data_IF_256925281338
#
_entry.id   IF_256925281338
#
_cell.length_a   1.000
_cell.length_b   1.000
_cell.length_c   1.000
_cell.angle_alpha   90.00
_cell.angle_beta   90.00
_cell.angle_gamma   90.00
#
_symmetry.space_group_name_H-M   'P 1'
#
loop_
_entity.id
_entity.type
_entity.pdbx_description
1 polymer ?
#
# COMPACT_ATOMS: atom_id res chain seq x y z
N UNK A 1 -35.98 16.92 -21.37
CA UNK A 1 -36.08 15.91 -20.83
C UNK A 1 -34.30 15.96 -20.64
N UNK A 2 -33.99 15.53 -19.40
CA UNK A 2 -32.85 14.78 -18.43
C UNK A 2 -32.26 13.75 -18.81
N UNK A 3 -30.79 13.93 -18.62
CA UNK A 3 -29.90 13.19 -17.92
C UNK A 3 -28.47 13.97 -17.70
N UNK A 4 -28.19 14.26 -16.49
CA UNK A 4 -27.55 13.69 -15.46
C UNK A 4 -25.72 13.90 -15.31
N UNK A 5 -25.69 15.14 -14.62
CA UNK A 5 -24.22 15.47 -14.29
C UNK A 5 -24.09 14.64 -13.32
N UNK A 6 -23.89 13.25 -13.42
CA UNK A 6 -23.31 12.79 -12.29
C UNK A 6 -21.62 13.31 -12.14
N UNK A 7 -21.82 14.30 -10.97
CA UNK A 7 -20.36 14.64 -10.36
C UNK A 7 -20.04 13.58 -9.46
N UNK A 8 -19.80 12.40 -9.61
CA UNK A 8 -19.31 11.63 -8.52
C UNK A 8 -18.38 12.71 -7.63
N UNK A 9 -18.62 12.93 -6.71
CA UNK A 9 -17.89 13.87 -5.23
C UNK A 9 -16.89 12.97 -5.41
N UNK A 10 -15.64 13.32 -5.45
CA UNK A 10 -14.09 12.97 -4.95
C UNK A 10 -14.72 13.20 -3.70
N UNK A 11 -13.97 11.78 -2.82
CA UNK A 11 -14.77 11.43 -1.88
C UNK A 11 -12.98 11.47 -1.08
N UNK A 12 -12.87 12.86 -0.61
CA UNK A 12 -11.77 13.07 0.24
C UNK A 12 -11.22 12.13 1.46
N UNK A 13 -9.98 11.52 1.04
CA UNK A 13 -9.63 10.15 2.30
C UNK A 13 -8.19 11.26 2.93
N UNK A 14 -8.93 11.22 4.27
CA UNK A 14 -7.57 12.39 4.90
C UNK A 14 -7.12 10.84 6.27
N UNK A 15 -6.18 11.82 6.87
CA UNK A 15 -5.69 11.82 8.24
C UNK A 15 -6.79 11.57 9.33
N UNK A 16 -7.22 10.11 10.01
CA UNK A 16 -8.17 10.22 11.15
C UNK A 16 -9.34 9.33 10.59
N UNK A 17 -9.61 9.88 9.52
CA UNK A 17 -10.93 8.64 8.50
C UNK A 17 -10.82 6.96 9.96
N UNK A 18 -11.88 6.34 9.67
CA UNK A 18 -12.04 5.21 9.94
C UNK A 18 -12.21 4.20 8.68
N UNK A 19 -11.94 3.80 8.46
CA UNK A 19 -11.83 2.52 7.47
C UNK A 19 -12.77 1.26 7.64
N UNK A 20 -13.64 1.16 7.34
CA UNK A 20 -14.19 -0.54 7.53
C UNK A 20 -14.21 -0.42 9.10
N UNK A 21 -14.25 0.69 10.18
CA UNK A 21 -14.42 0.53 11.50
C UNK A 21 -13.66 -0.40 12.46
N UNK A 22 -11.91 -0.65 11.49
CA UNK A 22 -11.12 -1.26 12.13
C UNK A 22 -9.83 -0.37 11.73
N UNK A 23 -9.65 0.19 10.98
CA UNK A 23 -8.22 1.09 10.51
C UNK A 23 -8.53 2.31 10.86
N UNK A 24 -7.86 3.13 11.63
CA UNK A 24 -7.69 4.65 11.83
C UNK A 24 -6.50 5.20 11.10
N UNK A 25 -6.83 5.95 9.69
CA UNK A 25 -6.10 6.38 9.14
C UNK A 25 -4.75 7.52 9.76
N UNK A 26 -3.87 7.46 9.72
CA UNK A 26 -2.89 8.28 10.55
C UNK A 26 -2.44 9.64 9.95
N UNK A 27 -1.47 9.14 8.39
CA UNK A 27 -0.67 10.07 7.32
C UNK A 27 -0.78 9.30 6.04
N UNK A 28 -0.54 10.23 5.46
CA UNK A 28 -0.37 9.75 4.03
C UNK A 28 1.11 9.84 3.85
N UNK A 29 1.32 8.43 3.27
CA UNK A 29 3.11 8.10 2.87
C UNK A 29 3.29 7.75 1.32
N UNK A 30 2.16 7.85 0.80
CA UNK A 30 2.29 7.75 -0.41
C UNK A 30 1.10 8.36 -1.54
N UNK A 31 1.43 8.98 -2.61
CA UNK A 31 0.88 9.72 -3.67
C UNK A 31 1.09 9.34 -5.14
N UNK A 32 0.59 9.39 -5.50
CA UNK A 32 0.56 9.14 -7.54
C UNK A 32 -0.56 9.04 -8.40
N UNK A 33 -0.57 8.96 -9.59
CA UNK A 33 -1.55 8.69 -10.39
C UNK A 33 -2.61 7.84 -10.23
N UNK A 34 -2.29 6.47 -9.27
CA UNK A 34 -3.17 5.33 -9.42
C UNK A 34 -3.52 5.20 -8.10
N UNK A 35 -3.66 6.36 -6.78
CA UNK A 35 -4.44 6.12 -5.36
C UNK A 35 -3.77 7.06 -4.86
N UNK A 36 -3.21 6.37 -3.54
CA UNK A 36 -2.68 7.20 -2.18
C UNK A 36 -2.99 6.01 -1.38
N UNK A 37 -1.70 6.07 -0.32
CA UNK A 37 -0.80 5.09 0.37
C UNK A 37 -1.21 5.62 1.78
N UNK A 38 -1.69 5.39 2.84
CA UNK A 38 -2.07 5.71 4.02
C UNK A 38 -1.62 4.40 5.00
N UNK A 39 -0.49 5.34 5.89
CA UNK A 39 -0.21 4.60 7.12
C UNK A 39 -1.79 4.56 7.81
N UNK A 40 -2.07 3.42 8.70
CA UNK A 40 -2.94 3.20 9.52
C UNK A 40 -3.08 2.36 10.58
N UNK A 41 -3.40 2.46 11.59
CA UNK A 41 -3.36 1.89 12.76
C UNK A 41 -4.97 0.94 13.30
N UNK A 42 -4.54 -0.06 13.22
CA UNK A 42 -5.97 -1.17 13.61
C UNK A 42 -6.23 -1.05 14.73
N UNK A 43 -7.85 -0.81 14.88
CA UNK A 43 -8.37 -0.12 16.56
C UNK A 43 -8.59 -1.50 17.33
N UNK A 44 -8.64 -2.80 16.91
CA UNK A 44 -8.79 -3.60 17.39
C UNK A 44 -7.42 -4.34 17.85
N UNK A 45 -7.61 -4.43 19.34
CA UNK A 45 -6.20 -4.02 20.19
C UNK A 45 -5.68 -5.80 20.75
N UNK A 46 -6.17 -6.62 20.46
CA UNK A 46 -6.48 -7.59 20.62
C UNK A 46 -4.88 -8.64 20.32
N UNK A 47 -3.93 -7.90 19.98
CA UNK A 47 -2.71 -8.29 19.59
C UNK A 47 -1.87 -7.23 19.55
N UNK A 48 -0.69 -7.95 20.35
CA UNK A 48 0.75 -7.26 20.61
C UNK A 48 1.53 -5.79 19.68
N UNK A 49 1.27 -4.92 20.54
CA UNK A 49 1.26 -3.32 20.37
C UNK A 49 2.52 -3.18 18.64
N UNK A 50 3.34 -4.05 18.40
CA UNK A 50 4.32 -3.85 17.08
C UNK A 50 3.32 -4.26 16.02
N UNK A 51 1.85 -5.56 16.32
CA UNK A 51 1.49 -5.51 14.80
C UNK A 51 0.08 -4.80 14.14
N UNK A 52 0.18 -3.42 14.84
CA UNK A 52 -1.07 -2.19 14.70
C UNK A 52 -1.38 -1.56 13.57
N UNK A 53 0.40 -1.67 13.00
CA UNK A 53 0.36 -0.69 12.13
C UNK A 53 0.27 -1.29 10.97
N UNK A 54 -0.34 -0.29 9.92
CA UNK A 54 -0.59 -0.82 8.55
C UNK A 54 -0.86 -0.05 7.35
N UNK A 55 -0.69 -0.41 5.81
CA UNK A 55 -0.50 -0.48 5.23
C UNK A 55 -1.83 0.21 4.01
N UNK A 56 -2.42 0.81 3.82
CA UNK A 56 -3.85 1.29 3.33
C UNK A 56 -3.69 1.96 2.18
N UNK A 57 -3.74 1.21 1.20
CA UNK A 57 -3.71 1.77 -0.46
C UNK A 57 -5.20 2.18 -0.77
N UNK A 58 -5.50 3.16 -1.75
CA UNK A 58 -6.63 3.42 -2.07
C UNK A 58 -6.56 3.68 -3.67
N UNK A 59 -7.65 2.98 -4.09
CA UNK A 59 -7.56 3.07 -5.68
C UNK A 59 -8.38 4.99 -5.69
N UNK A 60 -7.85 5.54 -6.59
CA UNK A 60 -8.70 6.94 -7.27
C UNK A 60 -8.77 6.66 -8.67
N UNK A 61 -8.12 6.09 -9.66
CA UNK A 61 -8.34 5.59 -10.48
C UNK A 61 -9.85 5.55 -10.57
N UNK A 62 -10.46 5.99 -12.12
CA UNK A 62 -11.43 5.65 -12.93
C UNK A 62 -11.86 3.96 -12.84
N UNK A 63 -13.37 3.81 -12.83
CA UNK A 63 -13.31 1.83 -12.18
C UNK A 63 -13.00 1.49 -13.72
N UNK A 64 -13.04 1.81 -14.30
CA UNK A 64 -11.97 1.25 -15.84
C UNK A 64 -10.71 0.85 -15.92
N UNK A 65 -10.10 1.63 -15.42
CA UNK A 65 -8.61 2.32 -15.06
C UNK A 65 -7.68 1.07 -13.77
N UNK A 66 -9.14 1.12 -12.90
CA UNK A 66 -8.38 0.30 -11.41
C UNK A 66 -7.81 -1.03 -11.95
N UNK A 67 -6.28 -0.88 -11.38
CA UNK A 67 -5.86 -1.82 -11.48
C UNK A 67 -5.24 -2.61 -9.80
N UNK A 68 -6.08 -2.49 -9.10
CA UNK A 68 -6.00 -3.13 -7.90
C UNK A 68 -6.72 -4.24 -7.57
N UNK A 69 -7.63 -4.51 -8.98
CA UNK A 69 -8.15 -6.06 -8.84
C UNK A 69 -6.50 -6.59 -9.23
N UNK A 70 -5.95 -6.30 -10.27
CA UNK A 70 -4.87 -7.58 -10.37
C UNK A 70 -4.21 -7.07 -9.21
N UNK A 71 -3.45 -5.85 -9.26
CA UNK A 71 -3.11 -6.10 -7.75
C UNK A 71 -3.02 -7.18 -6.62
N UNK A 72 -4.30 -7.27 -6.15
CA UNK A 72 -4.70 -7.97 -5.00
C UNK A 72 -4.72 -9.47 -5.64
N UNK A 73 -4.79 -9.44 -6.75
CA UNK A 73 -4.47 -10.78 -7.33
C UNK A 73 -3.34 -11.17 -7.29
N UNK A 74 -2.38 -10.65 -7.81
CA UNK A 74 -0.83 -11.19 -8.10
C UNK A 74 -0.54 -11.12 -6.29
N UNK A 75 -0.49 -10.41 -5.52
CA UNK A 75 -0.02 -10.60 -4.23
C UNK A 75 -0.98 -11.69 -3.36
N UNK A 76 -1.97 -12.14 -4.35
CA UNK A 76 -2.49 -12.84 -3.00
C UNK A 76 -1.77 -14.54 -3.62
N UNK A 77 -1.34 -14.90 -4.87
CA UNK A 77 -0.69 -15.54 -5.12
C UNK A 77 0.70 -15.85 -4.69
N UNK A 78 1.30 -15.04 -4.41
CA UNK A 78 2.34 -15.07 -3.61
C UNK A 78 2.77 -14.39 -1.75
N UNK A 79 1.50 -14.85 -1.33
CA UNK A 79 1.54 -14.36 0.07
C UNK A 79 1.87 -15.14 0.60
N UNK A 80 2.98 -14.74 1.65
CA UNK A 80 3.81 -15.64 2.73
C UNK A 80 4.57 -15.94 1.99
N UNK A 81 4.89 -15.89 0.97
CA UNK A 81 6.29 -15.76 0.23
C UNK A 81 7.21 -14.36 0.83
N UNK A 82 8.57 -14.65 0.79
CA UNK A 82 9.98 -13.55 1.39
C UNK A 82 9.72 -12.48 -0.12
N UNK A 83 9.96 -11.24 0.59
CA UNK A 83 9.94 -10.17 -0.55
C UNK A 83 8.36 -9.45 -0.85
N UNK A 84 7.11 -10.08 -0.54
CA UNK A 84 6.09 -9.68 -0.29
C UNK A 84 5.42 -9.10 1.04
N UNK A 85 4.93 -7.80 0.70
CA UNK A 85 4.20 -7.90 2.02
C UNK A 85 3.05 -8.45 2.32
N UNK A 86 2.20 -8.88 3.45
CA UNK A 86 1.43 -9.91 3.85
C UNK A 86 -0.27 -9.14 3.25
N UNK A 87 -1.38 -9.45 2.79
CA UNK A 87 -2.05 -8.52 2.84
C UNK A 87 -3.12 -9.20 4.05
N UNK A 88 -3.54 -8.37 4.49
CA UNK A 88 -4.58 -8.11 5.85
C UNK A 88 -5.99 -8.09 5.17
N UNK A 89 -6.53 -7.19 4.24
CA UNK A 89 -7.76 -7.22 3.91
C UNK A 89 -7.93 -6.23 2.61
N UNK A 90 -8.65 -6.44 2.04
CA UNK A 90 -9.34 -5.47 0.11
C UNK A 90 -11.00 -5.51 0.60
N UNK A 91 -11.09 -4.48 0.07
CA UNK A 91 -12.64 -4.64 -0.28
C UNK A 91 -13.16 -2.98 -0.83
N UNK A 92 -14.01 -2.44 -0.65
CA UNK A 92 -14.61 -0.77 -1.10
C UNK A 92 -15.22 0.01 0.68
N UNK A 93 -14.25 0.64 0.98
CA UNK A 93 -15.13 1.49 1.63
C UNK A 93 -15.28 3.02 1.34
N UNK A 94 -17.06 3.13 1.73
CA UNK A 94 -17.41 4.23 1.26
C UNK A 94 -17.23 4.84 -0.40
N UNK A 95 -17.17 3.72 -1.41
CA UNK A 95 -17.13 3.87 -3.03
C UNK A 95 -15.44 4.09 -3.04
N UNK A 96 -14.92 3.53 -2.27
CA UNK A 96 -13.17 3.32 -2.83
C UNK A 96 -12.89 2.33 -2.40
N UNK A 97 -12.16 1.93 -3.26
CA UNK A 97 -11.85 0.59 -3.27
C UNK A 97 -10.07 0.51 -2.39
N UNK A 98 -9.94 -0.07 -1.54
CA UNK A 98 -9.08 -0.29 -0.94
C UNK A 98 -8.48 -1.83 -0.77
N UNK A 99 -6.78 -1.46 -0.63
CA UNK A 99 -5.79 -2.78 0.07
C UNK A 99 -4.99 -2.21 1.13
N UNK A 100 -5.42 -2.99 1.94
CA UNK A 100 -4.39 -2.95 3.53
C UNK A 100 -3.20 -4.12 3.98
N UNK A 101 -2.10 -4.15 3.65
CA UNK A 101 -0.95 -4.38 3.69
C UNK A 101 -0.20 -4.66 4.65
N UNK A 102 0.58 -5.17 4.88
CA UNK A 102 1.72 -4.73 6.02
C UNK A 102 2.67 -3.66 5.65
N UNK A 103 2.64 -3.22 6.17
CA UNK A 103 3.34 -1.79 6.58
C UNK A 103 5.12 -2.29 6.64
N UNK A 104 5.49 -1.79 5.18
CA UNK A 104 6.99 -1.71 5.39
C UNK A 104 7.97 -0.85 5.79
N UNK A 105 9.26 -1.38 5.78
CA UNK A 105 10.43 0.11 6.06
C UNK A 105 10.65 1.24 4.72
N UNK A 106 11.14 1.80 5.25
CA UNK A 106 11.89 3.47 4.34
C UNK A 106 12.59 2.29 2.59
N UNK A 107 11.91 3.15 1.61
CA UNK A 107 12.34 2.80 0.40
C UNK A 107 13.89 2.87 0.10
N UNK A 108 14.12 2.12 -1.21
CA UNK A 108 15.83 2.34 -1.23
C UNK A 108 16.32 3.63 -1.40
N UNK A 109 15.20 4.76 -2.05
CA UNK A 109 15.71 5.82 -2.20
C UNK A 109 16.05 6.96 -1.15
N UNK A 110 15.24 6.55 -0.11
CA UNK A 110 15.46 7.31 1.51
C UNK A 110 16.62 6.15 2.47
N UNK A 111 16.86 4.94 2.01
CA UNK A 111 17.81 4.52 2.34
C UNK A 111 19.09 5.05 2.11
N UNK A 112 19.11 5.29 0.73
CA UNK A 112 20.41 5.66 -0.43
C UNK A 112 21.11 6.99 0.40
N UNK A 113 20.21 7.94 0.43
CA UNK A 113 19.97 9.18 0.94
C UNK A 113 20.47 9.58 2.44
N UNK A 114 20.23 8.95 3.43
CA UNK A 114 21.02 8.69 5.20
C UNK A 114 22.55 8.88 4.77
N UNK A 115 22.98 8.82 4.07
CA UNK A 115 24.73 8.68 3.93
C UNK A 115 25.08 9.67 2.71
N UNK A 116 26.13 10.69 3.06
CA UNK A 116 26.81 10.87 1.83
C UNK A 116 27.71 9.86 1.33
N UNK A 117 28.23 9.52 -0.06
CA UNK A 117 27.74 10.73 -1.33
C UNK A 117 25.89 10.49 -1.59
N UNK A 118 24.90 9.84 -1.08
CA UNK A 118 23.55 9.25 -1.70
C UNK A 118 23.92 7.64 -2.06
N UNK A 119 24.46 7.32 -2.22
CA UNK A 119 25.13 5.75 -2.86
C UNK A 119 24.75 4.95 -2.31
N UNK A 120 24.86 3.45 -2.31
CA UNK A 120 25.23 2.64 -1.41
C UNK A 120 26.46 1.92 -1.93
N UNK A 121 27.01 1.10 -1.05
CA UNK A 121 28.43 0.38 -1.05
C UNK A 121 27.85 -0.71 -2.42
N UNK A 122 29.11 -1.32 -3.22
CA UNK A 122 28.90 -2.34 -3.84
C UNK A 122 28.28 -3.51 -3.19
N UNK A 123 28.47 -3.94 -1.64
CA UNK A 123 27.93 -5.14 -0.90
C UNK A 123 26.56 -4.92 -0.54
N UNK A 124 26.00 -3.39 -0.56
CA UNK A 124 25.12 -3.24 -0.24
C UNK A 124 23.84 -3.54 -1.54
N UNK A 125 24.44 -2.94 -2.65
CA UNK A 125 23.80 -3.07 -3.93
C UNK A 125 23.63 -4.90 -4.30
N UNK A 126 24.77 -5.36 -3.87
CA UNK A 126 24.61 -6.72 -4.58
C UNK A 126 23.57 -7.59 -4.02
N UNK A 127 23.58 -7.37 -2.71
CA UNK A 127 22.53 -7.58 -1.77
C UNK A 127 20.81 -7.63 -1.70
N UNK A 128 20.79 -5.87 -2.32
CA UNK A 128 19.51 -5.43 -3.21
C UNK A 128 19.55 -6.65 -4.07
N UNK A 129 20.25 -6.71 -5.14
CA UNK A 129 20.20 -8.00 -6.36
C UNK A 129 20.21 -8.65 -6.40
N UNK A 130 20.37 -9.41 -5.21
CA UNK A 130 20.31 -11.12 -4.66
C UNK A 130 18.63 -10.94 -4.62
N UNK A 131 18.14 -10.42 -3.54
CA UNK A 131 16.99 -10.40 -3.22
C UNK A 131 15.57 -9.80 -4.04
N UNK A 132 16.30 -8.86 -4.84
CA UNK A 132 15.40 -8.54 -6.33
C UNK A 132 15.20 -9.92 -7.42
N UNK A 133 15.99 -10.12 -7.72
CA UNK A 133 16.31 -11.66 -8.20
C UNK A 133 15.35 -13.00 -7.69
N UNK A 134 15.44 -13.08 -5.98
CA UNK A 134 14.98 -14.17 -5.56
C UNK A 134 13.09 -13.40 -6.01
N UNK A 135 12.80 -12.54 -5.35
CA UNK A 135 11.65 -11.84 -5.55
C UNK A 135 10.76 -11.78 -7.08
N UNK A 136 11.86 -11.42 -8.09
CA UNK A 136 11.30 -11.68 -9.56
C UNK A 136 11.28 -13.29 -9.67
N UNK A 137 11.98 -14.32 -9.36
CA UNK A 137 11.66 -15.70 -9.48
C UNK A 137 10.88 -16.06 -8.88
N UNK A 138 10.51 -15.79 -7.70
CA UNK A 138 8.59 -15.88 -7.25
C UNK A 138 8.10 -15.36 -7.76
N UNK A 139 7.96 -14.34 -8.65
CA UNK A 139 6.58 -13.86 -9.52
C UNK A 139 6.41 -14.34 -10.58
N UNK A 140 7.21 -15.41 -11.59
CA UNK A 140 7.36 -15.41 -12.92
C UNK A 140 6.98 -16.73 -12.76
#
# INVERSE_FOLDING_TARGET
MHDQNRNASEQFINSGDIVKGIYKLVRQIGAGSFGCVFEAIRIDTSLSSSSNRVAIKFDRSPSQLSTLFNETYVLRSVTGKAHFPRIFQYGTHNNSKFIALELLGPDMIDIANRKRPCQFSIVSTLKFGIQGIEALSTLH
#
